data_IF_468095841983
#
_entry.id   IF_468095841983
#
_cell.length_a   1.000
_cell.length_b   1.000
_cell.length_c   1.000
_cell.angle_alpha   90.00
_cell.angle_beta   90.00
_cell.angle_gamma   90.00
#
_symmetry.space_group_name_H-M   'P 1'
#
loop_
_entity.id
_entity.type
_entity.pdbx_description
1 polymer ?
#
# COMPACT_ATOMS: atom_id res chain seq x y z
N UNK A 1 -11.40 -16.24 34.39
CA UNK A 1 -11.10 -14.81 33.52
C UNK A 1 -11.07 -15.22 32.10
N UNK A 2 -12.21 -14.57 31.13
CA UNK A 2 -11.73 -15.44 29.56
C UNK A 2 -10.24 -14.84 29.01
N UNK A 3 -9.12 -15.53 28.78
CA UNK A 3 -8.17 -14.69 28.38
C UNK A 3 -8.38 -14.30 27.31
N UNK A 4 -9.45 -15.09 26.07
CA UNK A 4 -9.74 -14.57 24.83
C UNK A 4 -10.14 -12.92 24.80
N UNK A 5 -10.47 -12.35 25.53
CA UNK A 5 -10.86 -10.49 25.41
C UNK A 5 -9.86 -9.95 25.57
N UNK A 6 -8.26 -10.14 26.03
CA UNK A 6 -7.43 -9.00 25.58
C UNK A 6 -6.40 -9.74 23.91
N UNK A 7 -6.64 -10.99 23.12
CA UNK A 7 -5.83 -11.12 22.70
C UNK A 7 -6.78 -10.13 21.08
N UNK A 8 -5.33 -10.10 19.79
CA UNK A 8 -6.28 -9.02 18.69
C UNK A 8 -6.63 -10.28 18.39
N UNK A 9 -7.04 -9.64 16.89
CA UNK A 9 -7.53 -10.80 15.53
C UNK A 9 -6.40 -11.61 15.31
N UNK A 10 -5.37 -11.03 14.58
CA UNK A 10 -4.30 -11.46 14.19
C UNK A 10 -3.27 -12.39 15.22
N UNK A 11 -3.52 -12.20 16.60
CA UNK A 11 -2.59 -12.82 17.69
C UNK A 11 -3.20 -14.45 17.97
N UNK A 12 -4.06 -14.83 17.63
CA UNK A 12 -4.85 -15.59 18.18
C UNK A 12 -4.18 -16.82 16.86
N UNK A 13 -4.11 -18.39 17.80
CA UNK A 13 -3.55 -19.46 16.81
C UNK A 13 -4.73 -20.12 15.99
N UNK A 14 -5.66 -19.65 15.58
CA UNK A 14 -6.78 -20.12 14.71
C UNK A 14 -6.57 -18.77 13.34
N UNK A 15 -5.72 -18.08 13.22
CA UNK A 15 -5.38 -17.31 12.42
C UNK A 15 -4.89 -18.06 11.51
N UNK A 16 -4.00 -18.99 11.66
CA UNK A 16 -3.26 -19.98 11.22
C UNK A 16 -4.04 -21.05 10.73
N UNK A 17 -3.82 -22.16 9.53
CA UNK A 17 -4.64 -23.44 9.91
C UNK A 17 -4.02 -24.34 10.34
N UNK A 18 -4.96 -25.43 10.83
CA UNK A 18 -4.40 -26.56 11.13
C UNK A 18 -3.38 -27.36 10.63
N UNK A 19 -2.81 -27.86 11.06
CA UNK A 19 -1.35 -28.46 11.06
C UNK A 19 -2.04 -29.83 10.00
N UNK A 20 -1.32 -30.07 9.01
CA UNK A 20 -1.47 -31.55 7.59
C UNK A 20 -1.55 -32.75 8.71
N UNK A 21 -2.11 -33.60 8.26
CA UNK A 21 -1.92 -35.39 9.01
C UNK A 21 -0.49 -35.45 7.95
N UNK A 22 0.47 -35.12 8.12
CA UNK A 22 2.13 -35.08 7.78
C UNK A 22 3.04 -35.62 8.95
N UNK A 23 3.92 -35.62 8.03
CA UNK A 23 5.35 -35.53 8.97
C UNK A 23 5.30 -34.55 9.95
N UNK A 24 6.01 -34.91 11.28
CA UNK A 24 5.79 -34.30 12.86
C UNK A 24 5.86 -32.81 12.45
N UNK A 25 7.29 -32.65 11.47
CA UNK A 25 7.66 -31.49 11.48
C UNK A 25 7.61 -30.94 9.72
N UNK A 26 7.47 -29.62 9.86
CA UNK A 26 6.95 -29.02 7.95
C UNK A 26 7.17 -27.84 8.27
N UNK A 27 7.03 -27.05 6.62
CA UNK A 27 7.17 -25.48 5.96
C UNK A 27 6.12 -25.56 5.36
N UNK A 28 5.26 -24.43 5.27
CA UNK A 28 4.59 -24.00 3.89
C UNK A 28 5.26 -22.48 3.59
N UNK A 29 5.22 -22.29 2.04
CA UNK A 29 5.42 -21.61 1.48
C UNK A 29 4.89 -20.56 0.84
N UNK A 30 5.06 -19.11 0.60
CA UNK A 30 4.23 -18.35 0.54
C UNK A 30 3.01 -18.93 -0.55
N UNK A 31 3.13 -19.80 -1.51
CA UNK A 31 2.12 -20.10 -2.72
C UNK A 31 1.54 -21.38 -1.90
N UNK A 32 1.36 -21.97 -0.51
CA UNK A 32 1.29 -23.03 0.34
C UNK A 32 1.59 -24.30 -0.55
N UNK A 33 3.22 -24.20 -0.89
CA UNK A 33 4.08 -25.23 -1.17
C UNK A 33 4.14 -25.71 0.35
N UNK A 34 3.79 -26.96 0.79
CA UNK A 34 4.41 -27.96 2.01
C UNK A 34 5.82 -28.56 1.45
N UNK A 35 6.17 -28.87 2.66
CA UNK A 35 7.66 -29.36 2.79
C UNK A 35 7.85 -30.20 4.17
N UNK A 36 7.76 -31.76 4.01
CA UNK A 36 7.65 -32.42 5.50
C UNK A 36 9.26 -32.62 5.71
N UNK A 37 9.70 -32.70 6.90
CA UNK A 37 10.61 -33.42 7.70
C UNK A 37 10.76 -34.23 9.11
N UNK A 38 11.53 -34.71 8.88
CA UNK A 38 11.46 -36.31 10.16
C UNK A 38 12.10 -35.40 12.11
N UNK A 39 13.33 -34.26 11.76
CA UNK A 39 13.66 -33.47 12.71
C UNK A 39 13.67 -31.71 12.64
N UNK A 40 13.90 -31.70 13.72
CA UNK A 40 13.78 -30.40 14.35
C UNK A 40 14.91 -29.67 13.14
N UNK A 41 15.95 -30.30 13.05
CA UNK A 41 17.40 -29.66 12.80
C UNK A 41 17.16 -29.68 10.83
N UNK A 42 16.74 -30.82 10.50
CA UNK A 42 15.82 -31.00 9.07
C UNK A 42 15.61 -29.40 8.71
N UNK A 43 14.17 -28.87 9.56
CA UNK A 43 13.65 -27.77 9.48
C UNK A 43 14.12 -26.25 9.15
N UNK A 44 15.15 -26.34 10.45
CA UNK A 44 16.21 -25.53 10.64
C UNK A 44 16.78 -24.84 9.96
N UNK A 45 17.28 -26.12 9.02
CA UNK A 45 18.22 -26.27 7.87
C UNK A 45 17.46 -25.72 6.59
N UNK A 46 16.24 -26.10 6.18
CA UNK A 46 15.70 -25.65 5.71
C UNK A 46 15.13 -24.37 5.56
N UNK A 47 14.87 -23.80 6.79
CA UNK A 47 14.58 -22.13 7.10
C UNK A 47 15.71 -21.73 6.46
N UNK A 48 17.23 -21.56 6.81
CA UNK A 48 18.37 -21.06 6.65
C UNK A 48 18.15 -20.93 4.61
N UNK A 49 18.07 -21.92 4.18
CA UNK A 49 18.42 -22.21 2.58
C UNK A 49 17.35 -22.23 1.64
N UNK A 50 16.56 -22.12 2.26
CA UNK A 50 15.55 -22.23 1.40
C UNK A 50 15.38 -20.82 0.40
N UNK A 51 15.49 -21.08 -0.97
CA UNK A 51 15.19 -19.93 -1.50
C UNK A 51 14.00 -19.13 -1.49
N UNK A 52 12.61 -19.98 -1.90
CA UNK A 52 11.71 -19.37 -1.22
C UNK A 52 11.12 -18.57 0.82
N UNK A 53 10.97 -17.64 0.69
CA UNK A 53 10.62 -17.46 2.37
C UNK A 53 9.37 -18.46 2.87
N UNK A 54 10.01 -18.90 3.91
CA UNK A 54 8.99 -19.65 4.87
C UNK A 54 7.43 -19.15 5.44
N UNK A 55 7.08 -19.04 5.00
CA UNK A 55 5.71 -18.36 5.51
C UNK A 55 4.63 -19.18 6.73
N UNK A 56 4.49 -20.30 7.06
CA UNK A 56 4.37 -20.87 8.32
C UNK A 56 5.29 -22.16 8.61
N UNK A 57 5.28 -22.84 10.21
CA UNK A 57 5.72 -23.99 10.21
C UNK A 57 4.47 -25.03 11.40
N UNK A 58 5.06 -26.32 11.30
CA UNK A 58 4.38 -26.68 12.20
C UNK A 58 5.48 -27.98 12.58
N UNK A 59 4.89 -27.97 14.04
CA UNK A 59 5.49 -28.96 14.77
C UNK A 59 4.66 -30.29 15.66
N UNK A 60 5.53 -30.84 16.14
CA UNK A 60 4.17 -32.17 17.17
C UNK A 60 3.45 -31.93 17.92
N UNK A 61 3.91 -30.71 18.56
CA UNK A 61 3.14 -30.53 19.77
C UNK A 61 2.22 -29.26 19.62
N UNK A 62 1.72 -28.54 18.38
CA UNK A 62 1.03 -27.96 18.18
C UNK A 62 -0.04 -28.33 17.22
N UNK A 63 -0.91 -27.57 17.29
CA UNK A 63 -1.97 -28.47 16.54
C UNK A 63 -2.56 -27.18 15.04
N UNK A 64 -2.46 -26.02 15.12
CA UNK A 64 -2.07 -25.20 14.18
C UNK A 64 -0.65 -24.84 13.75
N UNK A 65 -0.29 -24.09 12.03
CA UNK A 65 0.45 -23.64 11.93
C UNK A 65 0.75 -22.36 12.50
N UNK A 66 2.73 -21.89 12.49
CA UNK A 66 2.60 -20.45 13.07
C UNK A 66 4.06 -20.07 12.29
N UNK A 67 4.01 -18.88 12.60
CA UNK A 67 5.40 -18.08 12.03
C UNK A 67 6.50 -18.71 12.23
N UNK A 68 7.70 -19.03 11.22
CA UNK A 68 8.94 -19.21 11.94
C UNK A 68 9.61 -18.76 13.11
N UNK A 69 9.46 -17.15 13.32
CA UNK A 69 9.33 -16.53 14.35
C UNK A 69 8.61 -16.56 15.54
N UNK A 70 7.86 -17.97 15.48
CA UNK A 70 7.53 -18.10 16.90
C UNK A 70 8.05 -19.04 17.57
N UNK A 71 9.49 -19.53 17.51
CA UNK A 71 10.11 -20.69 17.41
C UNK A 71 11.36 -20.69 18.11
N UNK A 72 12.04 -19.99 19.12
CA UNK A 72 12.92 -19.55 19.90
C UNK A 72 14.39 -20.48 18.77
N UNK A 73 14.24 -21.96 18.71
CA UNK A 73 15.15 -22.84 18.20
C UNK A 73 15.48 -22.12 16.76
N UNK A 74 14.76 -21.23 16.23
CA UNK A 74 14.85 -20.65 14.39
C UNK A 74 15.77 -19.04 14.67
N UNK A 75 16.07 -18.29 15.93
CA UNK A 75 16.79 -17.49 16.17
C UNK A 75 18.07 -17.57 14.89
N UNK A 76 19.28 -18.21 15.00
CA UNK A 76 20.07 -18.23 14.71
C UNK A 76 20.01 -18.57 13.12
N UNK A 77 19.29 -19.84 12.43
CA UNK A 77 18.51 -19.98 10.79
C UNK A 77 18.10 -19.02 10.88
N UNK A 78 17.18 -18.14 10.84
CA UNK A 78 16.46 -17.04 10.49
C UNK A 78 17.65 -15.96 10.32
N UNK A 79 18.39 -15.44 11.53
CA UNK A 79 19.47 -14.41 11.20
C UNK A 79 20.81 -15.26 10.60
N UNK A 80 20.78 -16.15 9.87
CA UNK A 80 21.98 -16.10 9.07
C UNK A 80 21.29 -15.95 7.68
N UNK A 81 19.68 -16.21 7.25
CA UNK A 81 19.08 -16.18 6.31
C UNK A 81 18.84 -14.71 5.70
N UNK A 82 18.35 -14.11 6.71
CA UNK A 82 17.97 -12.26 6.99
C UNK A 82 19.25 -11.72 6.43
N UNK A 83 20.59 -11.92 7.18
CA UNK A 83 21.41 -11.68 6.37
C UNK A 83 22.17 -11.59 5.11
N UNK A 84 21.91 -12.85 4.80
CA UNK A 84 22.51 -13.01 3.51
C UNK A 84 21.26 -12.65 2.42
N UNK A 85 19.94 -12.61 2.65
CA UNK A 85 19.10 -11.85 1.94
C UNK A 85 19.24 -10.42 1.87
N UNK A 86 19.41 -9.60 3.12
CA UNK A 86 19.92 -8.07 3.28
C UNK A 86 21.23 -8.07 2.49
N UNK A 87 22.54 -8.92 1.91
CA UNK A 87 22.95 -8.96 1.50
C UNK A 87 23.07 -8.75 -0.38
N UNK A 88 21.81 -9.57 -0.49
CA UNK A 88 21.85 -9.36 -1.87
C UNK A 88 20.63 -8.63 -2.19
N UNK A 89 20.19 -8.06 -1.45
CA UNK A 89 19.55 -6.64 -1.49
C UNK A 89 20.07 -5.61 -1.54
N UNK A 90 20.94 -5.48 -0.79
CA UNK A 90 22.27 -4.62 -0.84
C UNK A 90 23.12 -4.36 -2.55
N UNK A 91 23.43 -5.37 -2.45
CA UNK A 91 23.94 -5.37 -4.05
C UNK A 91 23.01 -4.98 -5.54
N UNK A 92 21.45 -5.88 -5.08
CA UNK A 92 21.23 -5.85 -6.22
C UNK A 92 20.73 -3.62 -6.28
N UNK A 93 20.13 -3.22 -4.66
CA UNK A 93 19.93 -2.35 -5.00
C UNK A 93 21.42 -0.83 -5.06
N UNK A 94 22.04 -1.33 -5.09
CA UNK A 94 23.53 -0.22 -4.88
C UNK A 94 23.76 -0.91 -6.77
N UNK A 95 23.59 -2.17 -7.57
CA UNK A 95 23.63 -2.16 -8.97
C UNK A 95 22.15 -1.11 -9.85
N UNK A 96 21.04 -0.72 -9.32
CA UNK A 96 19.75 0.11 -9.57
C UNK A 96 20.50 1.43 -9.17
N UNK A 97 20.88 1.42 -8.17
CA UNK A 97 21.31 3.07 -8.08
C UNK A 97 22.18 3.99 -8.70
N UNK A 98 23.23 2.59 -9.21
CA UNK A 98 24.10 2.84 -10.37
C UNK A 98 22.95 3.15 -11.77
N UNK A 99 22.78 2.33 -12.29
CA UNK A 99 21.74 2.41 -13.30
C UNK A 99 20.99 3.55 -13.29
N UNK A 100 19.82 3.94 -12.46
CA UNK A 100 19.03 5.02 -12.51
C UNK A 100 20.35 6.56 -11.87
N UNK A 101 21.30 6.16 -11.45
CA UNK A 101 22.35 7.39 -11.67
C UNK A 101 22.67 8.02 -12.63
N UNK A 102 22.99 6.76 -13.65
CA UNK A 102 23.33 7.06 -14.84
C UNK A 102 22.16 7.74 -15.82
N UNK A 103 21.14 7.07 -15.59
CA UNK A 103 20.11 7.47 -16.05
C UNK A 103 19.52 8.94 -15.93
N UNK A 104 19.86 9.44 -14.83
CA UNK A 104 19.63 10.48 -14.19
C UNK A 104 20.62 11.63 -14.84
N UNK A 105 21.99 11.48 -14.92
CA UNK A 105 23.26 11.64 -15.77
C UNK A 105 23.05 12.18 -17.11
N UNK A 106 21.95 10.71 -17.17
CA UNK A 106 21.61 11.21 -19.27
C UNK A 106 20.71 12.22 -19.53
N UNK A 107 19.79 12.36 -18.39
CA UNK A 107 18.59 13.39 -18.60
C UNK A 107 19.03 14.60 -18.56
N UNK A 108 20.09 15.04 -17.13
CA UNK A 108 20.66 16.00 -17.22
C UNK A 108 21.47 16.73 -18.35
N UNK A 109 21.87 15.87 -18.63
CA UNK A 109 22.57 16.44 -19.92
C UNK A 109 21.72 16.51 -21.46
N UNK A 110 20.66 15.55 -21.42
CA UNK A 110 19.72 16.13 -22.40
C UNK A 110 18.96 17.17 -22.61
N UNK A 111 18.93 17.09 -21.23
CA UNK A 111 17.98 18.75 -21.12
C UNK A 111 18.75 19.63 -20.94
N UNK A 112 19.85 19.67 -20.62
CA UNK A 112 21.06 21.29 -20.78
C UNK A 112 21.45 20.91 -22.78
N UNK A 113 21.45 19.84 -23.01
CA UNK A 113 22.01 20.33 -24.76
C UNK A 113 20.15 20.39 -25.53
N UNK A 114 19.62 20.43 -25.20
CA UNK A 114 18.09 20.91 -25.39
C UNK A 114 17.49 22.61 -24.89
N UNK A 115 18.39 23.20 -24.36
CA UNK A 115 18.65 24.22 -23.23
C UNK A 115 17.09 24.58 -22.93
N UNK A 116 16.71 23.23 -22.21
CA UNK A 116 15.45 23.49 -21.03
C UNK A 116 16.48 23.52 -19.73
N UNK A 117 15.85 23.81 -18.55
CA UNK A 117 16.01 23.92 -17.07
C UNK A 117 15.95 22.95 -16.60
N UNK A 118 16.05 21.66 -15.91
CA UNK A 118 16.00 20.64 -15.40
C UNK A 118 14.98 20.53 -14.25
N UNK A 119 14.80 21.59 -13.79
CA UNK A 119 13.53 21.32 -12.78
C UNK A 119 12.23 21.61 -14.00
N UNK A 120 12.56 22.01 -15.01
CA UNK A 120 11.11 21.79 -16.13
C UNK A 120 10.64 20.32 -16.81
N UNK A 121 12.01 19.38 -16.51
CA UNK A 121 12.17 18.38 -17.34
C UNK A 121 11.43 17.25 -16.96
N UNK A 122 10.60 16.42 -17.58
CA UNK A 122 9.78 15.66 -16.99
C UNK A 122 10.56 14.37 -16.69
N UNK A 123 11.46 14.34 -17.58
CA UNK A 123 12.62 13.04 -17.76
C UNK A 123 13.50 13.05 -16.87
N UNK A 124 13.83 14.26 -16.41
CA UNK A 124 14.82 14.41 -15.06
C UNK A 124 14.90 14.20 -13.92
N UNK A 125 13.42 14.75 -13.71
CA UNK A 125 11.94 14.09 -12.67
C UNK A 125 11.36 13.19 -12.53
N UNK A 126 11.22 12.25 -13.53
CA UNK A 126 10.90 10.87 -13.89
C UNK A 126 12.08 9.58 -13.46
N UNK A 127 13.36 10.01 -13.23
CA UNK A 127 14.70 9.83 -13.44
C UNK A 127 14.98 9.66 -11.99
N UNK A 128 15.15 10.84 -11.62
CA UNK A 128 15.47 11.14 -10.25
C UNK A 128 14.10 10.19 -9.34
N UNK A 129 12.81 10.33 -9.62
CA UNK A 129 11.82 9.41 -8.99
C UNK A 129 12.49 8.05 -9.11
N UNK A 130 12.72 7.45 -10.32
CA UNK A 130 13.65 6.36 -10.36
C UNK A 130 14.72 5.66 -9.57
N UNK A 131 15.22 6.92 -9.33
CA UNK A 131 16.64 6.61 -8.76
C UNK A 131 16.23 6.42 -6.68
N UNK A 132 15.37 7.41 -7.16
CA UNK A 132 14.95 7.29 -5.17
C UNK A 132 14.11 6.25 -4.62
N UNK A 133 12.95 5.47 -5.94
CA UNK A 133 12.33 4.26 -5.53
C UNK A 133 13.05 3.29 -5.68
N UNK A 134 13.55 2.92 -6.65
CA UNK A 134 14.17 1.47 -7.00
C UNK A 134 15.86 1.24 -6.78
N UNK A 135 16.73 2.66 -6.30
CA UNK A 135 17.92 2.56 -6.06
C UNK A 135 17.82 2.90 -4.33
N UNK A 136 17.61 4.24 -4.01
CA UNK A 136 18.16 4.50 -2.92
C UNK A 136 17.46 4.25 -1.47
N UNK A 137 15.98 3.96 -1.61
CA UNK A 137 14.95 3.20 -0.89
C UNK A 137 15.18 2.17 -0.53
N UNK A 138 15.91 0.83 -1.66
CA UNK A 138 15.93 0.02 -1.47
C UNK A 138 17.34 -0.37 -0.82
N UNK A 139 18.28 0.33 -0.85
CA UNK A 139 19.41 0.40 -0.45
C UNK A 139 19.41 0.93 0.86
N UNK A 140 18.73 1.73 0.78
CA UNK A 140 18.46 2.33 2.84
C UNK A 140 17.81 0.93 3.55
N UNK A 141 16.85 0.32 3.21
CA UNK A 141 16.40 -0.50 3.50
C UNK A 141 17.00 -1.81 3.73
N UNK A 142 17.72 -2.44 2.73
CA UNK A 142 18.91 -3.49 2.51
C UNK A 142 19.72 -2.77 3.97
N UNK A 143 20.42 -1.67 4.11
CA UNK A 143 21.33 -1.40 5.52
C UNK A 143 20.63 -1.24 6.53
N UNK A 144 19.28 -0.77 7.20
CA UNK A 144 18.33 -1.33 7.94
C UNK A 144 17.93 -2.81 8.37
N UNK A 145 17.76 -3.33 7.69
CA UNK A 145 17.23 -4.93 7.90
C UNK A 145 18.66 -5.69 7.93
N UNK A 146 20.02 -5.39 7.17
CA UNK A 146 21.04 -5.81 7.88
C UNK A 146 21.19 -5.80 9.30
N UNK A 147 21.02 -4.43 9.73
CA UNK A 147 21.73 -4.30 11.19
C UNK A 147 20.58 -4.86 11.96
N UNK A 148 19.07 -4.95 11.71
CA UNK A 148 18.12 -5.71 12.68
C UNK A 148 18.19 -7.38 12.39
N UNK A 149 18.47 -7.71 11.57
CA UNK A 149 19.39 -8.83 11.55
C UNK A 149 20.19 -9.52 12.25
N UNK A 150 21.71 -8.55 12.23
CA UNK A 150 22.60 -8.80 13.43
C UNK A 150 22.18 -8.43 15.04
N UNK A 151 21.15 -7.54 14.77
CA UNK A 151 20.47 -7.52 16.43
C UNK A 151 19.59 -8.62 16.79
N UNK A 152 18.65 -9.70 15.69
CA UNK A 152 18.10 -10.41 15.88
C UNK A 152 18.29 -11.66 17.26
N UNK A 153 17.38 -11.21 18.18
CA UNK A 153 17.63 -12.11 19.35
C UNK A 153 15.88 -12.42 20.10
N UNK A 154 15.64 -13.47 21.27
CA UNK A 154 14.60 -13.78 21.40
C UNK A 154 13.99 -12.41 21.93
N UNK A 155 13.94 -11.74 21.98
CA UNK A 155 13.10 -10.07 22.18
C UNK A 155 12.78 -9.81 20.92
N UNK A 156 13.69 -9.75 20.47
CA UNK A 156 13.68 -9.18 18.84
C UNK A 156 12.40 -10.27 17.88
N UNK A 157 12.61 -11.52 18.47
CA UNK A 157 11.89 -12.65 17.81
C UNK A 157 10.38 -12.62 18.67
N UNK A 158 10.27 -11.94 18.97
CA UNK A 158 8.94 -11.70 19.66
C UNK A 158 8.02 -10.69 19.09
N UNK A 159 8.71 -9.51 18.80
CA UNK A 159 7.85 -8.50 17.48
C UNK A 159 8.61 -8.82 16.07
N UNK A 160 8.93 -9.63 15.41
CA UNK A 160 8.61 -10.22 14.40
C UNK A 160 7.33 -11.20 14.14
N UNK A 161 7.98 -12.03 15.41
CA UNK A 161 6.35 -12.62 15.33
C UNK A 161 5.32 -12.12 15.16
N UNK A 162 4.70 -11.23 16.24
CA UNK A 162 3.79 -10.30 15.97
C UNK A 162 3.14 -9.31 14.41
N UNK A 163 4.40 -9.34 13.95
CA UNK A 163 4.26 -8.90 12.58
C UNK A 163 3.81 -9.51 11.34
N UNK A 164 4.90 -11.13 11.68
CA UNK A 164 4.52 -11.86 11.09
C UNK A 164 2.95 -12.30 10.81
N UNK A 165 2.24 -12.49 11.73
CA UNK A 165 0.78 -13.22 12.26
C UNK A 165 -0.19 -12.00 11.58
N UNK A 166 0.19 -10.69 12.41
CA UNK A 166 -0.05 -9.61 11.69
C UNK A 166 0.26 -9.63 9.96
N UNK A 167 0.91 -9.83 9.06
CA UNK A 167 1.21 -9.75 7.88
C UNK A 167 0.68 -10.88 7.18
N UNK A 168 0.48 -12.15 7.90
CA UNK A 168 -0.18 -13.30 7.62
C UNK A 168 -1.65 -13.19 7.09
N UNK A 169 -2.32 -12.48 8.42
CA UNK A 169 -3.57 -12.51 8.79
C UNK A 169 -4.06 -11.25 7.80
N UNK A 170 -3.85 -9.96 7.46
CA UNK A 170 -4.09 -9.25 6.74
C UNK A 170 -4.09 -9.55 5.08
N UNK A 171 -3.05 -10.50 5.08
CA UNK A 171 -2.97 -11.07 3.31
C UNK A 171 -4.06 -11.92 3.15
N UNK A 172 -4.07 -12.66 3.99
CA UNK A 172 -5.27 -13.69 4.14
C UNK A 172 -7.00 -12.99 4.35
N UNK A 173 -7.23 -11.89 4.31
CA UNK A 173 -8.45 -11.23 5.11
C UNK A 173 -9.40 -10.90 4.13
N UNK A 174 -10.41 -11.17 4.07
CA UNK A 174 -11.67 -11.26 2.71
C UNK A 174 -11.46 -9.24 2.81
N UNK A 175 -11.27 -8.76 1.31
CA UNK A 175 -10.80 -7.66 0.26
C UNK A 175 -11.74 -7.53 -0.34
N UNK A 176 -13.26 -7.98 -0.41
CA UNK A 176 -14.11 -7.52 -1.41
C UNK A 176 -14.72 -6.51 -1.96
N UNK A 177 -14.35 -5.47 -1.17
CA UNK A 177 -14.38 -3.86 -1.46
C UNK A 177 -13.40 -3.32 -2.36
N UNK A 178 -12.55 -3.85 -1.90
CA UNK A 178 -10.67 -3.29 -2.10
C UNK A 178 -10.95 -3.80 -3.95
N UNK A 179 -11.37 -5.14 -4.09
CA UNK A 179 -11.53 -5.71 -5.29
C UNK A 179 -12.49 -4.44 -6.12
N UNK A 180 -13.71 -4.33 -5.54
CA UNK A 180 -15.07 -3.49 -6.32
C UNK A 180 -14.31 -2.18 -7.25
N UNK A 181 -13.37 -1.76 -6.11
CA UNK A 181 -12.69 -0.29 -6.27
C UNK A 181 -11.54 -0.37 -7.45
N UNK A 182 -10.93 -1.68 -7.70
CA UNK A 182 -9.94 -2.21 -8.75
C UNK A 182 -10.31 -2.11 -9.82
N UNK A 183 -11.97 -3.09 -9.75
CA UNK A 183 -12.84 -3.24 -11.14
C UNK A 183 -13.80 -1.71 -11.44
N UNK A 184 -13.97 -1.57 -10.37
CA UNK A 184 -14.61 0.39 -10.81
C UNK A 184 -13.14 1.46 -11.98
N UNK A 185 -11.91 1.15 -11.28
CA UNK A 185 -10.48 1.94 -12.00
C UNK A 185 -10.22 1.25 -13.07
N UNK A 186 -10.62 -0.16 -13.76
CA UNK A 186 -10.33 -0.97 -14.14
C UNK A 186 -11.20 -0.61 -15.63
N UNK A 187 -12.62 -0.51 -15.42
CA UNK A 187 -13.09 -0.33 -16.59
C UNK A 187 -12.95 1.01 -17.22
N UNK A 188 -12.76 1.78 -16.56
CA UNK A 188 -11.84 3.17 -17.70
C UNK A 188 -10.87 3.22 -17.59
N UNK A 189 -10.29 2.65 -17.21
CA UNK A 189 -8.48 2.10 -17.67
C UNK A 189 -8.57 1.56 -18.67
N UNK A 190 -9.54 0.62 -18.70
CA UNK A 190 -9.19 -0.49 -20.22
C UNK A 190 -10.10 0.14 -21.63
N UNK A 191 -10.84 1.48 -21.44
CA UNK A 191 -11.53 1.78 -22.16
C UNK A 191 -10.85 3.26 -22.87
N UNK A 192 -10.04 3.79 -22.02
CA UNK A 192 -9.49 5.19 -22.23
C UNK A 192 -8.28 5.05 -23.60
N UNK A 193 -7.59 3.48 -23.10
CA UNK A 193 -6.65 3.29 -24.19
C UNK A 193 -6.74 3.35 -25.41
N UNK A 194 -8.29 3.61 -25.88
CA UNK A 194 -8.51 3.18 -27.51
C UNK A 194 -9.30 4.60 -27.70
N UNK A 195 -9.50 5.69 -26.33
CA UNK A 195 -10.01 6.85 -27.02
C UNK A 195 -8.82 8.18 -27.39
N UNK A 196 -7.47 7.72 -25.65
CA UNK A 196 -6.75 8.50 -26.41
C UNK A 196 -6.93 9.43 -25.09
N UNK A 197 -5.45 9.98 -24.81
CA UNK A 197 -5.59 10.34 -23.67
C UNK A 197 -6.44 12.02 -23.59
N UNK A 198 -5.92 12.47 -25.04
CA UNK A 198 -6.45 14.37 -24.63
C UNK A 198 -8.14 14.47 -24.70
N UNK A 199 -9.01 13.27 -25.66
CA UNK A 199 -10.21 13.53 -25.69
C UNK A 199 -10.67 12.69 -24.33
N UNK A 200 -10.32 11.74 -23.69
CA UNK A 200 -10.41 11.71 -22.36
C UNK A 200 -9.96 12.85 -20.98
N UNK A 201 -8.66 13.01 -21.04
CA UNK A 201 -9.18 14.78 -20.43
C UNK A 201 -10.15 15.61 -20.45
N UNK A 202 -10.40 16.01 -21.70
CA UNK A 202 -11.15 16.86 -22.13
C UNK A 202 -12.78 16.70 -21.98
N UNK A 203 -13.37 15.52 -22.01
CA UNK A 203 -14.90 14.92 -21.63
C UNK A 203 -14.52 14.86 -20.01
N UNK A 204 -14.00 14.10 -19.43
CA UNK A 204 -14.12 13.56 -18.07
C UNK A 204 -13.30 13.84 -17.01
N UNK A 205 -11.80 14.60 -17.47
CA UNK A 205 -10.80 15.25 -16.52
C UNK A 205 -11.11 15.95 -15.90
N UNK A 206 -10.53 16.81 -14.86
CA UNK A 206 -10.64 17.81 -14.15
C UNK A 206 -9.69 19.02 -15.07
N UNK A 207 -10.44 20.03 -16.04
CA UNK A 207 -9.79 21.16 -17.02
C UNK A 207 -8.86 21.96 -16.17
N UNK A 208 -8.24 22.28 -16.81
CA UNK A 208 -7.55 24.03 -16.17
C UNK A 208 -8.71 25.10 -16.05
N UNK A 209 -9.23 25.74 -15.62
CA UNK A 209 -9.99 27.06 -15.62
C UNK A 209 -10.48 27.50 -13.82
N UNK A 210 -10.04 26.46 -12.76
CA UNK A 210 -10.74 26.62 -11.82
C UNK A 210 -12.17 25.33 -11.61
N UNK A 211 -12.79 25.70 -10.75
CA UNK A 211 -14.35 25.46 -10.32
C UNK A 211 -15.61 25.94 -10.61
N UNK A 212 -15.81 24.83 -11.81
CA UNK A 212 -17.26 25.64 -12.36
C UNK A 212 -18.07 24.41 -11.68
N UNK A 213 -19.13 25.32 -11.16
CA UNK A 213 -20.68 24.34 -10.76
C UNK A 213 -21.23 23.84 -12.22
N UNK A 214 -21.28 24.26 -12.90
CA UNK A 214 -21.77 23.55 -14.13
C UNK A 214 -21.07 22.10 -14.72
N UNK A 215 -19.22 22.56 -14.35
CA UNK A 215 -19.02 20.97 -14.57
C UNK A 215 -18.25 20.00 -13.64
N UNK A 216 -18.94 20.63 -12.22
CA UNK A 216 -18.92 19.68 -11.01
C UNK A 216 -18.43 18.63 -11.47
N UNK A 217 -19.35 18.00 -12.05
CA UNK A 217 -19.09 16.18 -12.57
C UNK A 217 -17.63 15.70 -12.62
N UNK A 218 -16.92 16.57 -12.63
CA UNK A 218 -15.82 16.30 -13.30
C UNK A 218 -14.73 15.88 -11.76
N UNK A 219 -15.16 16.79 -10.48
CA UNK A 219 -14.65 16.10 -9.21
C UNK A 219 -14.67 14.89 -9.51
N UNK A 220 -16.06 14.00 -10.03
CA UNK A 220 -16.49 12.44 -9.80
C UNK A 220 -15.58 11.80 -10.57
N UNK A 221 -15.51 12.56 -12.05
CA UNK A 221 -14.89 11.37 -13.17
C UNK A 221 -13.89 11.43 -13.13
N UNK A 222 -12.69 12.41 -12.88
CA UNK A 222 -11.62 12.61 -13.06
C UNK A 222 -10.43 11.66 -12.55
N UNK A 223 -10.90 10.85 -11.30
CA UNK A 223 -10.18 10.29 -10.94
C UNK A 223 -10.21 9.15 -11.50
N UNK A 224 -11.18 8.71 -12.28
CA UNK A 224 -10.89 7.61 -13.06
C UNK A 224 -10.12 7.30 -14.06
N UNK A 225 -9.63 8.80 -14.49
CA UNK A 225 -8.65 8.56 -16.04
C UNK A 225 -7.32 8.74 -15.55
N UNK A 226 -6.35 8.26 -16.29
CA UNK A 226 -4.88 8.12 -16.54
C UNK A 226 -4.17 8.68 -17.15
N UNK A 227 -3.11 9.55 -17.11
CA UNK A 227 -2.22 10.12 -17.88
C UNK A 227 -1.85 8.66 -18.92
N UNK A 228 -0.96 7.35 -18.11
CA UNK A 228 -0.13 6.53 -18.62
C UNK A 228 -0.63 5.24 -17.93
N UNK A 229 -0.36 4.30 -18.56
CA UNK A 229 -0.09 2.83 -17.79
C UNK A 229 0.38 2.33 -16.62
N UNK A 230 1.40 2.89 -16.63
CA UNK A 230 2.27 3.09 -15.15
C UNK A 230 1.77 4.03 -14.02
N UNK A 231 1.00 5.11 -13.98
CA UNK A 231 0.07 5.42 -13.51
C UNK A 231 -0.92 4.99 -12.73
N UNK A 232 -1.50 4.56 -13.83
CA UNK A 232 -2.92 3.27 -13.70
C UNK A 232 -2.24 1.85 -12.81
N UNK A 233 -0.89 1.77 -13.23
CA UNK A 233 -1.06 0.66 -12.35
C UNK A 233 -0.18 0.76 -11.07
N UNK A 234 -0.15 2.03 -10.58
CA UNK A 234 0.37 2.58 -9.35
C UNK A 234 -0.69 3.09 -8.27
N UNK A 235 -1.84 3.24 -8.83
CA UNK A 235 -3.29 3.83 -8.35
C UNK A 235 -3.82 1.98 -8.09
N UNK A 236 -3.75 1.46 -8.27
CA UNK A 236 -4.48 -0.14 -8.89
C UNK A 236 -3.32 -0.71 -7.62
N UNK A 237 -2.24 -0.83 -7.34
CA UNK A 237 -1.00 -1.17 -6.31
C UNK A 237 -1.63 -0.54 -5.44
N UNK A 238 -1.50 0.97 -5.19
CA UNK A 238 -2.05 1.73 -4.00
C UNK A 238 -3.24 1.17 -3.30
N UNK A 239 -4.32 1.00 -4.03
CA UNK A 239 -5.23 0.55 -3.74
C UNK A 239 -5.63 -0.21 -3.30
N UNK A 240 -4.78 -1.64 -3.87
CA UNK A 240 -4.86 -3.16 -2.87
C UNK A 240 -4.12 -2.54 -2.02
N UNK A 241 -3.26 -2.13 -2.02
CA UNK A 241 -2.40 -2.50 -0.90
C UNK A 241 -2.85 -1.76 0.51
N UNK A 242 -3.12 -0.42 0.35
CA UNK A 242 -3.86 0.47 1.29
C UNK A 242 -5.20 -0.03 1.80
N UNK A 243 -6.17 -0.13 0.21
CA UNK A 243 -7.28 -0.36 0.85
C UNK A 243 -7.97 -1.75 1.24
N UNK A 244 -6.96 -2.43 1.23
CA UNK A 244 -6.65 -4.00 2.26
C UNK A 244 -6.34 -3.81 3.49
N UNK A 245 -5.68 -2.79 3.54
CA UNK A 245 -5.53 -2.36 4.97
C UNK A 245 -6.71 -1.84 6.11
N UNK A 246 -7.11 -0.70 4.91
CA UNK A 246 -8.45 -0.14 5.74
C UNK A 246 -9.48 -0.77 5.51
N UNK A 247 -9.72 -1.81 4.90
CA UNK A 247 -10.84 -2.95 4.82
C UNK A 247 -10.71 -3.74 5.99
N UNK A 248 -9.76 -4.39 6.08
CA UNK A 248 -9.53 -5.24 7.26
C UNK A 248 -9.43 -4.85 8.53
N UNK A 249 -8.88 -3.38 8.73
CA UNK A 249 -8.82 -2.79 10.19
C UNK A 249 -10.02 -2.11 10.56
N UNK A 250 -10.65 -1.41 9.42
CA UNK A 250 -11.78 -0.60 9.87
C UNK A 250 -12.94 -0.99 9.22
N UNK A 251 -13.03 -1.51 8.02
CA UNK A 251 -14.37 -2.67 7.69
C UNK A 251 -14.50 -1.50 6.18
N UNK A 252 -15.58 -2.50 5.57
CA UNK A 252 -15.38 -1.70 3.77
C UNK A 252 -16.32 -0.05 4.15
N UNK A 253 -16.75 -0.32 4.68
CA UNK A 253 -17.69 1.53 4.79
C UNK A 253 -16.55 2.40 4.70
N UNK A 254 -15.73 2.37 5.54
CA UNK A 254 -15.27 3.23 6.00
C UNK A 254 -14.04 3.50 4.89
N UNK A 255 -13.56 2.93 3.84
CA UNK A 255 -12.73 2.52 2.81
C UNK A 255 -13.71 3.02 1.95
N UNK A 256 -14.79 2.83 1.51
CA UNK A 256 -15.54 3.11 0.68
C UNK A 256 -16.05 5.29 0.53
N UNK A 257 -16.07 5.38 1.92
CA UNK A 257 -16.61 6.62 2.25
C UNK A 257 -15.32 7.54 2.08
N UNK A 258 -14.29 7.30 2.49
CA UNK A 258 -13.09 8.09 2.79
C UNK A 258 -12.34 7.87 1.32
N UNK A 259 -12.70 7.11 0.74
CA UNK A 259 -12.16 7.19 -0.88
C UNK A 259 -13.09 8.57 -2.03
N UNK A 260 -14.54 8.60 -1.62
CA UNK A 260 -14.85 9.50 -2.10
C UNK A 260 -14.61 11.20 -1.59
N UNK A 261 -14.60 10.76 -0.23
CA UNK A 261 -14.24 12.30 0.34
C UNK A 261 -12.97 12.55 -0.13
N UNK A 262 -11.84 11.34 0.18
CA UNK A 262 -10.41 12.23 0.00
C UNK A 262 -10.26 12.61 -1.83
N UNK A 263 -10.83 12.31 -3.07
CA UNK A 263 -11.05 12.26 -4.15
C UNK A 263 -11.61 13.60 -4.61
N UNK A 264 -12.84 13.81 -3.52
CA UNK A 264 -13.40 15.08 -3.45
C UNK A 264 -12.28 17.04 -2.99
N UNK A 265 -12.06 16.22 -1.71
CA UNK A 265 -11.18 17.27 -1.36
C UNK A 265 -10.29 17.33 -1.64
N UNK A 266 -9.37 16.51 -2.58
CA UNK A 266 -8.16 16.50 -4.14
C UNK A 266 -8.28 17.04 -4.48
N UNK A 267 -9.63 17.17 -5.32
CA UNK A 267 -10.31 17.53 -6.82
C UNK A 267 -10.35 19.24 -6.29
N UNK A 268 -11.23 19.46 -5.36
CA UNK A 268 -11.37 20.73 -4.59
C UNK A 268 -9.89 21.79 -4.56
N UNK A 269 -8.97 20.87 -3.83
CA UNK A 269 -7.72 21.76 -3.45
C UNK A 269 -7.00 21.62 -4.65
N UNK A 270 -6.92 20.92 -5.98
CA UNK A 270 -6.10 21.34 -7.10
C UNK A 270 -6.80 22.41 -8.10
N UNK A 271 -7.95 21.95 -8.02
CA UNK A 271 -9.03 23.33 -8.42
C UNK A 271 -8.96 24.86 -7.65
N UNK A 272 -8.69 24.77 -6.73
CA UNK A 272 -7.94 26.28 -6.24
C UNK A 272 -6.89 26.65 -6.07
N UNK A 273 -5.91 25.72 -5.85
CA UNK A 273 -4.77 25.90 -5.42
C UNK A 273 -3.54 25.63 -7.23
N UNK A 274 -4.11 25.04 -7.90
CA UNK A 274 -3.34 24.89 -9.33
C UNK A 274 -4.11 24.64 -10.34
N UNK A 275 -5.38 26.01 -10.25
CA UNK A 275 -6.04 26.05 -11.74
C UNK A 275 -5.76 26.06 -13.35
N UNK A 276 -4.40 26.50 -13.11
CA UNK A 276 -3.99 26.49 -14.25
C UNK A 276 -3.75 24.88 -14.88
N UNK A 277 -3.58 23.88 -14.29
CA UNK A 277 -3.75 22.49 -14.97
C UNK A 277 -4.69 21.78 -14.73
N UNK A 278 -4.76 20.73 -15.68
CA UNK A 278 -5.69 19.58 -15.39
C UNK A 278 -5.23 18.49 -14.75
N UNK A 279 -6.15 17.90 -13.83
CA UNK A 279 -6.18 16.78 -13.13
C UNK A 279 -6.71 15.38 -13.46
N UNK A 280 -6.02 14.44 -13.10
CA UNK A 280 -6.94 13.28 -13.24
C UNK A 280 -6.16 11.87 -12.65
N UNK A 281 -6.43 10.79 -11.98
CA UNK A 281 -6.43 9.85 -11.47
C UNK A 281 -7.02 10.03 -9.90
N UNK A 282 -6.81 8.42 -9.57
CA UNK A 282 -7.25 7.93 -8.10
C UNK A 282 -6.42 8.51 -6.95
N UNK A 283 -5.47 9.36 -7.31
CA UNK A 283 -4.01 8.96 -6.22
C UNK A 283 -4.42 10.03 -4.99
N UNK A 284 -5.21 11.17 -4.91
CA UNK A 284 -6.16 11.84 -4.33
C UNK A 284 -6.54 10.97 -3.04
N UNK A 285 -7.18 10.51 -3.91
CA UNK A 285 -7.99 9.43 -3.12
C UNK A 285 -7.55 8.03 -2.10
N UNK A 286 -6.15 7.66 -2.78
CA UNK A 286 -5.29 6.69 -2.66
C UNK A 286 -4.78 7.47 -1.29
N UNK A 287 -4.42 8.63 -1.18
CA UNK A 287 -3.20 9.42 -0.22
C UNK A 287 -4.46 9.77 0.78
N UNK A 288 -5.81 9.39 0.21
CA UNK A 288 -6.60 9.73 1.43
C UNK A 288 -6.92 8.46 2.30
N UNK A 289 -6.37 6.95 1.59
CA UNK A 289 -6.51 5.94 2.46
C UNK A 289 -5.28 5.92 3.36
N UNK A 290 -4.52 6.30 3.14
CA UNK A 290 -2.78 6.78 4.06
C UNK A 290 -2.78 7.87 5.09
N UNK A 291 -3.66 8.74 4.73
CA UNK A 291 -3.80 9.55 5.94
C UNK A 291 -4.71 9.59 6.89
N UNK A 292 -5.65 8.01 5.99
CA UNK A 292 -6.96 7.82 7.15
C UNK A 292 -6.11 6.31 7.68
N UNK A 293 -5.30 6.04 7.40
CA UNK A 293 -4.59 4.57 8.05
C UNK A 293 -3.84 5.38 9.39
N UNK A 294 -3.02 6.54 8.77
CA UNK A 294 -2.60 6.95 9.95
C UNK A 294 -2.68 7.70 11.12
N UNK A 295 -3.80 8.19 11.30
CA UNK A 295 -4.82 8.74 11.98
C UNK A 295 -5.52 7.08 13.21
N UNK A 296 -6.00 6.69 11.98
CA UNK A 296 -6.57 5.29 13.02
C UNK A 296 -5.77 4.28 13.51
N UNK A 297 -4.38 4.11 12.94
CA UNK A 297 -3.35 3.12 13.54
C UNK A 297 -2.95 3.91 14.73
N UNK A 298 -3.02 5.18 14.88
CA UNK A 298 -2.29 5.96 15.85
C UNK A 298 -3.09 5.89 16.93
N UNK A 299 -4.85 6.03 16.90
CA UNK A 299 -6.07 6.27 17.94
C UNK A 299 -5.95 4.55 18.36
N UNK A 300 -5.74 3.40 17.47
CA UNK A 300 -6.07 2.38 17.74
C UNK A 300 -4.58 1.36 17.66
N UNK A 301 -3.76 2.08 18.17
CA UNK A 301 -2.32 1.38 18.40
C UNK A 301 -2.07 0.24 18.42
N UNK A 302 -2.98 -0.56 19.82
CA UNK A 302 -3.14 -2.04 20.29
C UNK A 302 -4.06 -2.75 19.12
N UNK A 303 -4.23 -2.25 18.03
CA UNK A 303 -4.93 -3.70 16.65
C UNK A 303 -3.56 -3.72 15.82
N UNK A 304 -2.15 -3.06 15.89
CA UNK A 304 -1.25 -3.11 14.86
C UNK A 304 0.21 -2.86 15.71
N UNK A 305 0.99 -3.93 14.56
CA UNK A 305 1.99 -3.56 15.65
C UNK A 305 2.83 -2.40 15.29
N UNK A 306 4.02 -2.25 16.45
CA UNK A 306 4.38 -1.34 16.15
C UNK A 306 5.85 -0.92 15.01
N UNK A 307 6.10 -1.91 14.39
CA UNK A 307 7.18 -1.90 13.57
C UNK A 307 5.74 -1.80 12.04
N UNK A 308 4.77 -2.54 11.73
CA UNK A 308 4.17 -1.90 10.53
C UNK A 308 3.57 -0.67 10.92
N UNK A 309 3.08 0.15 12.14
CA UNK A 309 3.21 1.49 11.67
C UNK A 309 4.37 2.11 11.30
N UNK A 310 5.47 1.80 11.91
CA UNK A 310 6.88 2.48 11.47
C UNK A 310 6.63 2.38 10.16
N UNK A 311 6.20 1.41 9.22
CA UNK A 311 6.54 0.95 7.77
C UNK A 311 5.67 2.49 6.88
N UNK A 312 4.26 2.30 7.68
CA UNK A 312 3.60 3.60 6.79
C UNK A 312 3.60 5.27 6.72
N UNK A 313 4.37 5.26 8.33
CA UNK A 313 5.50 6.57 8.43
C UNK A 313 6.36 6.27 7.51
N UNK A 314 7.04 5.20 7.38
CA UNK A 314 8.15 5.26 6.16
C UNK A 314 7.60 5.19 4.71
N UNK A 315 6.24 4.92 3.98
CA UNK A 315 5.61 4.88 3.32
C UNK A 315 5.42 6.36 2.97
N UNK A 316 4.76 7.68 3.99
CA UNK A 316 4.50 8.49 4.13
C UNK A 316 5.98 9.17 3.32
N UNK A 317 6.83 9.15 4.21
CA UNK A 317 8.26 9.87 4.08
C UNK A 317 8.54 10.03 2.66
N UNK A 318 8.08 8.52 2.10
CA UNK A 318 8.79 8.25 0.54
C UNK A 318 7.61 8.64 -0.75
N UNK A 319 6.59 8.77 -0.10
CA UNK A 319 5.45 9.99 -1.01
C UNK A 319 5.54 11.45 -0.99
N UNK A 320 5.90 11.99 0.12
CA UNK A 320 6.76 13.52 0.37
C UNK A 320 7.68 13.52 -0.23
N UNK A 321 8.55 12.91 -0.41
CA UNK A 321 10.05 13.10 -1.50
C UNK A 321 9.84 12.16 -2.56
N UNK A 322 8.79 11.82 -2.88
CA UNK A 322 8.50 11.53 -4.38
C UNK A 322 7.46 12.71 -5.31
N UNK A 323 6.61 12.73 -3.89
CA UNK A 323 5.62 14.50 -5.20
C UNK A 323 7.07 15.34 -4.84
N UNK A 324 7.49 15.48 -3.85
CA UNK A 324 8.95 16.88 -4.04
C UNK A 324 9.61 16.74 -5.24
N UNK A 325 10.26 15.62 -5.50
CA UNK A 325 11.13 15.58 -7.12
C UNK A 325 9.97 15.85 -8.05
N UNK A 326 9.07 15.20 -8.37
CA UNK A 326 7.96 15.50 -9.44
C UNK A 326 7.39 16.49 -9.21
N UNK A 327 7.18 17.50 -8.09
CA UNK A 327 6.30 18.62 -8.45
C UNK A 327 5.40 18.56 -9.51
N UNK A 328 6.48 18.79 -10.72
CA UNK A 328 5.99 19.83 -11.94
C UNK A 328 4.81 18.69 -12.55
N UNK A 329 4.54 17.36 -12.19
CA UNK A 329 3.70 16.24 -12.84
C UNK A 329 3.12 15.83 -11.54
N UNK A 330 3.47 15.68 -10.82
CA UNK A 330 2.12 15.29 -9.58
C UNK A 330 1.65 16.59 -9.16
N UNK A 331 0.83 16.01 -8.64
CA UNK A 331 -0.80 17.01 -8.40
C UNK A 331 -0.38 17.04 -6.99
N UNK A 332 0.53 17.57 -6.09
CA UNK A 332 0.70 17.99 -5.24
C UNK A 332 -0.31 18.26 -3.93
N UNK A 333 -1.51 19.22 -4.65
CA UNK A 333 -2.64 19.63 -4.00
C UNK A 333 -3.41 18.91 -4.07
N UNK A 334 -3.35 17.60 -5.06
CA UNK A 334 -4.77 17.25 -5.02
C UNK A 334 -4.33 15.80 -3.77
N UNK A 335 -2.93 15.65 -4.09
CA UNK A 335 -2.22 14.45 -2.57
C UNK A 335 -2.49 14.76 -1.22
N UNK A 336 -2.18 15.96 -1.28
CA UNK A 336 -2.45 17.01 0.22
C UNK A 336 -4.05 17.24 0.80
N UNK A 337 -5.00 17.49 -0.26
CA UNK A 337 -6.27 17.78 0.46
C UNK A 337 -6.79 16.27 0.06
N UNK A 338 -6.62 15.67 -0.26
CA UNK A 338 -6.97 13.90 -0.30
C UNK A 338 -6.26 13.61 1.14
N UNK A 339 -5.04 13.29 1.48
CA UNK A 339 -4.28 12.85 2.61
C UNK A 339 -5.12 13.76 3.65
N UNK A 340 -5.42 14.65 3.91
CA UNK A 340 -5.66 15.59 4.94
C UNK A 340 -6.93 15.23 4.86
N UNK A 341 -8.06 14.89 4.23
CA UNK A 341 -9.49 14.47 3.82
C UNK A 341 -9.46 13.55 4.80
N UNK A 342 -8.38 12.12 4.35
CA UNK A 342 -8.75 10.91 5.45
C UNK A 342 -8.06 10.72 6.31
N UNK A 343 -7.51 11.63 7.21
CA UNK A 343 -6.91 12.35 8.49
C UNK A 343 -8.22 12.92 9.25
N UNK A 344 -8.86 13.45 8.73
CA UNK A 344 -9.73 14.28 8.92
C UNK A 344 -11.27 13.56 8.99
N UNK A 345 -11.26 12.77 8.05
CA UNK A 345 -12.08 11.01 9.04
C UNK A 345 -11.74 10.80 9.79
N UNK A 346 -10.69 9.67 9.47
CA UNK A 346 -10.70 9.09 11.08
C UNK A 346 -10.61 9.77 12.26
N UNK A 347 -10.12 10.68 12.05
CA UNK A 347 -10.14 11.69 14.20
C UNK A 347 -11.93 11.94 14.03
N UNK A 348 -12.86 11.96 13.37
CA UNK A 348 -14.14 12.45 13.27
C UNK A 348 -14.57 10.93 13.72
N UNK A 349 -14.74 10.16 12.54
CA UNK A 349 -15.87 8.86 12.59
C UNK A 349 -14.66 7.73 13.66
N UNK A 350 -13.68 7.59 13.79
CA UNK A 350 -13.15 6.71 14.46
C UNK A 350 -12.19 6.78 16.10
N UNK A 351 -12.77 6.83 16.85
CA UNK A 351 -12.57 7.40 18.39
C UNK A 351 -11.55 6.19 19.07
N UNK A 352 -10.53 7.64 19.62
CA UNK A 352 -9.28 6.68 20.26
C UNK A 352 -9.82 5.41 21.09
N UNK A 353 -9.52 4.35 20.77
CA UNK A 353 -9.66 2.90 21.39
C UNK A 353 -8.20 2.25 21.68
N UNK A 354 -8.66 1.55 23.26
CA UNK A 354 -7.22 1.39 23.78
C UNK A 354 -7.89 -0.40 23.38
N UNK A 355 -8.63 -0.85 22.50
CA UNK A 355 -9.59 -2.12 22.54
C UNK A 355 -8.49 -2.69 21.53
N UNK A 356 -7.99 -3.86 21.84
CA UNK A 356 -7.43 -5.24 21.07
C UNK A 356 -8.47 -5.55 20.32
N UNK A 357 -9.71 -5.44 20.05
CA UNK A 357 -10.92 -5.61 19.02
C UNK A 357 -11.03 -4.39 18.10
N UNK A 358 -11.46 -4.73 16.64
CA UNK A 358 -11.60 -4.08 15.47
C UNK A 358 -12.88 -3.05 15.93
N UNK A 359 -12.95 -2.22 15.54
CA UNK A 359 -14.22 -0.99 15.68
C UNK A 359 -14.97 -2.32 14.55
N UNK A 360 -16.28 -2.32 15.23
CA UNK A 360 -17.61 -2.35 14.18
C UNK A 360 -18.58 -1.07 13.36
N UNK A 361 -17.96 -1.52 12.27
CA UNK A 361 -19.23 -0.31 11.33
C UNK A 361 -20.63 0.17 11.96
N UNK A 362 -21.13 1.10 12.40
CA UNK A 362 -22.63 1.46 12.65
C UNK A 362 -23.20 1.44 11.82
N UNK A 363 -24.94 1.74 12.26
CA UNK A 363 -25.81 1.88 10.93
C UNK A 363 -24.91 3.01 10.03
N UNK A 364 -24.68 3.85 10.58
CA UNK A 364 -24.47 5.45 9.68
C UNK A 364 -23.28 5.13 9.21
N UNK A 365 -21.96 3.94 10.12
CA UNK A 365 -21.00 3.83 8.68
C UNK A 365 -21.30 3.13 7.53
N UNK A 366 -22.25 2.26 7.62
CA UNK A 366 -22.97 1.50 6.37
C UNK A 366 -23.85 2.16 5.67
N UNK A 367 -24.61 3.06 5.94
CA UNK A 367 -25.27 4.21 5.14
C UNK A 367 -24.14 4.93 4.37
N UNK A 368 -23.52 5.43 5.23
CA UNK A 368 -22.79 6.22 4.48
C UNK A 368 -21.55 5.81 3.51
N UNK A 369 -20.92 4.28 3.83
CA UNK A 369 -20.57 2.97 3.10
C UNK A 369 -21.48 2.77 1.38
N UNK A 370 -22.24 2.60 1.76
CA UNK A 370 -23.67 2.48 0.31
C UNK A 370 -23.06 3.34 -0.25
N UNK A 371 -23.04 4.72 0.34
CA UNK A 371 -23.74 5.96 -0.70
C UNK A 371 -22.24 6.37 -1.04
N UNK A 372 -21.13 5.75 -0.64
CA UNK A 372 -19.66 6.12 -0.93
C UNK A 372 -19.69 5.10 -2.28
N UNK A 373 -20.25 4.26 -2.18
CA UNK A 373 -20.31 2.71 -3.03
C UNK A 373 -21.03 2.91 -4.72
N UNK A 374 -22.00 3.66 -4.10
CA UNK A 374 -23.01 3.99 -5.15
C UNK A 374 -22.52 5.15 -5.84
N UNK A 375 -21.62 6.38 -5.19
CA UNK A 375 -21.21 7.37 -5.91
C UNK A 375 -19.86 6.92 -6.83
N UNK A 376 -19.17 5.92 -6.31
CA UNK A 376 -18.12 5.46 -6.78
C UNK A 376 -18.35 4.67 -8.43
N UNK A 377 -19.29 3.86 -8.13
CA UNK A 377 -20.10 3.24 -8.98
C UNK A 377 -20.58 4.27 -10.32
N UNK A 378 -21.47 5.13 -9.97
CA UNK A 378 -22.34 6.25 -10.49
C UNK A 378 -20.81 7.09 -11.40
N UNK A 379 -20.11 7.16 -10.60
CA UNK A 379 -19.10 8.06 -11.40
C UNK A 379 -18.26 7.65 -12.37
N UNK A 380 -17.81 5.81 -11.82
CA UNK A 380 -16.97 4.92 -13.45
C UNK A 380 -18.13 5.04 -14.34
N UNK A 381 -19.48 4.60 -14.21
CA UNK A 381 -20.31 4.58 -14.90
C UNK A 381 -19.88 5.67 -16.02
N UNK A 382 -20.39 6.78 -15.55
CA UNK A 382 -20.55 8.39 -15.93
C UNK A 382 -19.01 8.35 -16.68
N UNK A 383 -18.34 8.11 -15.68
CA UNK A 383 -16.77 8.27 -16.72
C UNK A 383 -16.50 7.56 -17.99
N UNK A 384 -16.84 5.88 -17.94
CA UNK A 384 -17.02 4.74 -19.10
C UNK A 384 -17.66 5.48 -20.00
N UNK A 385 -19.15 6.22 -20.16
CA UNK A 385 -19.78 6.64 -20.95
C UNK A 385 -19.40 8.20 -21.48
N UNK A 386 -18.94 8.91 -20.99
CA UNK A 386 -18.09 10.13 -21.42
C UNK A 386 -16.90 9.57 -22.58
N UNK A 387 -16.01 8.37 -21.56
CA UNK A 387 -14.96 7.96 -23.07
C UNK A 387 -15.87 7.78 -23.91
N UNK A 388 -17.00 7.10 -24.28
CA UNK A 388 -17.73 6.00 -25.36
C UNK A 388 -17.93 7.02 -26.23
N UNK A 389 -18.57 8.25 -25.68
CA UNK A 389 -19.12 9.14 -26.49
C UNK A 389 -17.82 9.92 -27.03
N UNK A 390 -16.97 9.96 -27.00
CA UNK A 390 -16.11 10.91 -27.38
C UNK A 390 -15.06 10.15 -28.39
#
# INVERSE_FOLDING_TARGET
MNTDSEQTVWSRPEVFPGKPKAAPYGSVSPRGRQVEFQTLEELAHHIHHSRERVEAVWMPEQEELMPPEAVLEFVEPLRARLLEQAGLDAYNARRNTLIFAILVLWALYANVANGTAPTESFEVGLAGILLTVLGLVPWYDACRERRSAKALNEQAMAMEEQEARFDYWLKNHRIWFTRVLIALLAVCGIIQPWVGLEPAVEVAGLRAGGFDAAESYRLLTAPFLHGHPLHWALNVWGIWYLGRRVESLAGWPHLSFVMVFSMLAGGLATSQFMPEKASIGASGGVLGLLGFLLIFETLHGELVPRSSRRRLLGALGVTVLVGFIGYQFIDNFAHGGGLLAGMLYAGIALPRSGSNRRPRASKRDTVLGVAGLLILAASSIWAGLLLLGA
#
